data_IF_939531517554
#
_entry.id   IF_939531517554
#
_cell.length_a   1.000
_cell.length_b   1.000
_cell.length_c   1.000
_cell.angle_alpha   90.00
_cell.angle_beta   90.00
_cell.angle_gamma   90.00
#
_symmetry.space_group_name_H-M   'P 1'
#
loop_
_entity.id
_entity.type
_entity.pdbx_description
1 polymer ?
#
# COMPACT_ATOMS: atom_id res chain seq x y z
N UNK A 1 -10.97 -32.16 -13.05
CA UNK A 1 -11.57 -30.97 -12.88
C UNK A 1 -10.55 -30.12 -11.74
N UNK A 2 -9.71 -29.66 -12.68
CA UNK A 2 -8.86 -28.63 -11.79
C UNK A 2 -9.39 -27.85 -10.56
N UNK A 3 -8.38 -28.41 -9.54
CA UNK A 3 -8.83 -28.65 -8.45
C UNK A 3 -7.98 -26.82 -7.97
N UNK A 4 -8.70 -25.37 -8.55
CA UNK A 4 -8.66 -24.37 -8.06
C UNK A 4 -8.64 -23.92 -6.38
N UNK A 5 -7.32 -23.67 -5.66
CA UNK A 5 -6.73 -23.24 -4.57
C UNK A 5 -7.51 -21.70 -4.77
N UNK A 6 -8.82 -21.74 -4.87
CA UNK A 6 -9.11 -20.22 -4.95
C UNK A 6 -9.12 -19.59 -3.32
N UNK A 7 -8.13 -18.68 -3.37
CA UNK A 7 -8.42 -18.19 -1.82
C UNK A 7 -9.36 -16.78 -1.84
N UNK A 8 -9.59 -16.48 -0.27
CA UNK A 8 -10.29 -15.54 0.00
C UNK A 8 -9.37 -14.29 -0.17
N UNK A 9 -9.76 -13.65 -0.28
CA UNK A 9 -9.08 -11.86 0.16
C UNK A 9 -9.27 -11.62 1.72
N UNK A 10 -10.01 -11.76 2.02
CA UNK A 10 -10.81 -11.30 3.69
C UNK A 10 -9.25 -12.33 4.52
N UNK A 11 -9.35 -13.66 4.23
CA UNK A 11 -8.37 -14.70 4.94
C UNK A 11 -6.84 -14.13 4.38
N UNK A 12 -6.50 -13.76 3.59
CA UNK A 12 -4.92 -12.89 3.35
C UNK A 12 -5.26 -12.00 4.00
N UNK A 13 -5.84 -10.52 4.23
CA UNK A 13 -5.88 -9.33 4.62
C UNK A 13 -6.93 -9.14 5.61
N UNK A 14 -7.14 -9.72 6.87
CA UNK A 14 -8.18 -9.27 7.52
C UNK A 14 -8.50 -7.92 7.67
N UNK A 15 -9.74 -7.49 7.61
CA UNK A 15 -10.51 -6.67 8.00
C UNK A 15 -10.77 -5.98 6.68
N UNK A 16 -10.23 -6.76 5.72
CA UNK A 16 -10.48 -6.47 3.88
C UNK A 16 -12.45 -6.47 3.71
N UNK A 17 -13.03 -5.05 3.61
CA UNK A 17 -14.19 -5.26 3.28
C UNK A 17 -14.47 -5.46 1.52
N UNK A 18 -13.34 -5.01 0.95
CA UNK A 18 -13.42 -4.93 -0.49
C UNK A 18 -12.23 -5.37 -1.43
N UNK A 19 -12.19 -4.94 -2.46
CA UNK A 19 -11.27 -4.12 -3.54
C UNK A 19 -11.43 -2.92 -3.67
N UNK A 20 -11.09 -1.85 -3.39
CA UNK A 20 -10.79 -0.75 -4.23
C UNK A 20 -9.87 -0.61 -5.39
N UNK A 21 -8.40 -0.94 -6.02
CA UNK A 21 -8.01 -1.06 -7.05
C UNK A 21 -6.84 -2.11 -7.30
N UNK A 22 -6.88 -2.77 -8.77
CA UNK A 22 -6.10 -3.75 -8.97
C UNK A 22 -5.49 -3.40 -10.21
N UNK A 23 -3.99 -3.71 -9.91
CA UNK A 23 -3.14 -3.47 -11.29
C UNK A 23 -2.02 -4.65 -11.37
N UNK A 24 -1.83 -4.41 -12.66
CA UNK A 24 -0.77 -5.83 -12.66
C UNK A 24 0.26 -5.11 -13.28
N UNK A 25 1.92 -5.44 -13.30
CA UNK A 25 3.05 -5.31 -13.69
C UNK A 25 3.01 -5.43 -14.85
N UNK A 26 4.05 -4.68 -15.57
CA UNK A 26 4.23 -5.13 -17.53
C UNK A 26 4.71 -6.31 -17.79
N UNK A 27 5.06 -6.99 -16.70
CA UNK A 27 5.66 -8.25 -17.03
C UNK A 27 4.59 -9.72 -16.69
N UNK A 28 3.18 -9.15 -16.47
CA UNK A 28 1.98 -10.16 -16.03
C UNK A 28 2.38 -11.43 -14.87
N UNK A 29 3.51 -10.72 -14.31
CA UNK A 29 4.28 -11.81 -12.46
C UNK A 29 3.66 -11.34 -11.77
N UNK A 30 3.06 -9.95 -11.18
CA UNK A 30 2.67 -9.08 -9.97
C UNK A 30 1.42 -8.38 -10.10
N UNK A 31 0.49 -8.88 -9.55
CA UNK A 31 -0.70 -8.26 -9.25
C UNK A 31 -0.98 -7.24 -7.90
N UNK A 32 -0.70 -5.86 -8.08
CA UNK A 32 -0.86 -5.31 -6.75
C UNK A 32 -2.51 -5.05 -6.91
N UNK A 33 -3.02 -5.16 -5.48
CA UNK A 33 -4.56 -4.89 -5.31
C UNK A 33 -4.39 -3.83 -3.55
N UNK A 34 -5.14 -3.22 -3.70
CA UNK A 34 -5.61 -1.77 -2.57
C UNK A 34 -6.86 -2.28 -2.23
N UNK A 35 -6.78 -2.85 -1.27
CA UNK A 35 -8.41 -3.22 -0.33
C UNK A 35 -8.56 -2.04 0.06
N UNK A 36 -9.97 -1.91 0.01
CA UNK A 36 -10.71 -1.30 1.02
C UNK A 36 -11.62 -1.90 2.48
N UNK A 37 -11.48 -1.12 3.68
CA UNK A 37 -12.21 -1.25 4.86
C UNK A 37 -13.63 -1.52 4.61
N UNK A 38 -14.43 -2.71 5.62
CA UNK A 38 -16.00 -2.85 5.76
C UNK A 38 -16.69 -1.53 5.52
N UNK A 39 -16.50 -0.03 5.55
CA UNK A 39 -16.88 0.90 5.25
C UNK A 39 -16.65 1.65 4.24
N UNK A 40 -16.13 0.72 3.58
CA UNK A 40 -15.46 1.70 2.27
C UNK A 40 -14.63 2.38 2.15
N UNK A 41 -13.50 2.97 3.09
CA UNK A 41 -12.67 3.57 3.63
C UNK A 41 -10.94 3.01 2.90
N UNK A 42 -10.69 3.60 2.64
CA UNK A 42 -9.23 2.98 2.51
C UNK A 42 -8.27 2.47 3.49
N UNK A 43 -7.39 1.25 3.34
CA UNK A 43 -7.19 0.51 4.11
C UNK A 43 -5.44 1.03 3.89
N UNK A 44 -4.94 0.78 5.12
CA UNK A 44 -3.41 1.11 5.35
C UNK A 44 -2.44 -0.43 4.88
N UNK A 45 -3.12 -0.79 4.52
CA UNK A 45 -2.14 -2.22 3.52
C UNK A 45 -2.34 -1.76 1.93
N UNK A 46 -1.24 -2.35 1.68
CA UNK A 46 -1.61 -3.02 0.27
C UNK A 46 -1.24 -4.07 -0.07
N UNK A 47 -1.32 -4.62 -1.36
CA UNK A 47 -1.01 -6.89 -1.15
C UNK A 47 -0.62 -6.93 -2.48
N UNK A 48 0.06 -7.57 -2.67
CA UNK A 48 0.98 -7.80 -3.76
C UNK A 48 0.98 -9.75 -4.22
N UNK A 49 -0.03 -9.74 -4.96
CA UNK A 49 0.42 -11.31 -5.47
C UNK A 49 1.26 -11.51 -6.44
N UNK A 50 2.32 -12.59 -6.19
CA UNK A 50 3.07 -12.74 -7.38
C UNK A 50 2.74 -14.04 -7.72
N UNK A 51 2.29 -14.11 -9.12
CA UNK A 51 1.63 -15.47 -10.57
C UNK A 51 2.40 -16.56 -9.92
N UNK A 52 3.74 -16.70 -10.35
CA UNK A 52 4.57 -17.81 -10.75
C UNK A 52 4.87 -18.10 -9.09
N UNK A 53 4.78 -17.35 -7.82
CA UNK A 53 5.31 -18.59 -6.79
C UNK A 53 3.71 -18.62 -5.84
N UNK A 54 2.75 -18.50 -6.46
CA UNK A 54 1.57 -17.95 -5.82
C UNK A 54 1.52 -17.51 -4.48
N UNK A 55 2.31 -16.25 -4.03
CA UNK A 55 2.75 -15.64 -2.96
C UNK A 55 2.05 -14.28 -2.58
N UNK A 56 1.79 -14.17 -1.11
CA UNK A 56 1.02 -12.57 -1.41
C UNK A 56 1.85 -12.24 -0.14
N UNK A 57 2.34 -10.69 -0.74
CA UNK A 57 3.18 -10.13 0.36
C UNK A 57 2.16 -8.68 0.61
N UNK A 58 2.32 -8.42 1.74
CA UNK A 58 1.38 -7.17 3.06
C UNK A 58 2.13 -6.64 3.24
N UNK A 59 2.50 -4.93 2.40
CA UNK A 59 2.70 -4.18 2.70
C UNK A 59 1.67 -3.34 3.75
N UNK A 60 2.04 -2.64 5.23
CA UNK A 60 1.28 -1.68 5.63
C UNK A 60 1.80 -0.62 6.32
N UNK A 61 1.16 0.72 5.54
CA UNK A 61 2.24 1.86 5.31
C UNK A 61 1.85 2.59 6.92
N UNK A 62 0.76 1.45 7.54
CA UNK A 62 0.35 2.15 9.13
C UNK A 62 1.94 1.95 10.07
N UNK A 63 2.22 0.44 10.25
CA UNK A 63 3.58 0.25 10.73
C UNK A 63 4.86 0.26 10.20
N UNK A 64 4.75 0.22 9.14
CA UNK A 64 5.83 -0.04 8.37
C UNK A 64 6.22 -1.22 8.23
N UNK A 65 5.46 -2.35 7.95
CA UNK A 65 6.05 -3.73 8.07
C UNK A 65 5.41 -4.25 7.00
N UNK A 66 6.40 -5.23 6.44
CA UNK A 66 6.01 -5.84 5.45
C UNK A 66 5.99 -7.52 5.76
N UNK A 67 4.90 -8.26 5.83
CA UNK A 67 4.45 -9.72 6.00
C UNK A 67 4.32 -10.10 4.30
N UNK A 68 4.92 -11.31 4.70
CA UNK A 68 5.12 -12.19 3.10
C UNK A 68 4.28 -13.51 3.87
N UNK A 69 3.48 -14.45 2.99
CA UNK A 69 2.33 -15.05 3.12
C UNK A 69 2.77 -15.87 2.52
N UNK A 70 3.56 -17.09 2.42
CA UNK A 70 3.75 -17.95 1.21
C UNK A 70 1.90 -18.92 1.40
N UNK A 71 1.75 -19.47 0.59
CA UNK A 71 0.58 -20.21 0.05
C UNK A 71 0.73 -21.86 0.29
N UNK A 72 1.67 -22.51 0.33
CA UNK A 72 2.02 -23.74 0.22
C UNK A 72 2.03 -24.62 1.85
N UNK A 73 1.41 -23.64 3.12
CA UNK A 73 2.16 -23.94 4.41
C UNK A 73 0.83 -23.78 5.21
N UNK A 74 -0.19 -24.11 5.28
CA UNK A 74 -1.32 -23.89 6.02
C UNK A 74 -1.54 -24.68 7.48
N UNK A 75 0.24 -24.82 7.85
CA UNK A 75 0.50 -25.01 9.62
C UNK A 75 1.15 -23.78 9.86
N UNK A 76 0.27 -23.47 11.19
CA UNK A 76 0.37 -22.61 12.18
C UNK A 76 2.20 -22.94 12.72
N UNK A 77 2.92 -22.22 11.83
CA UNK A 77 3.88 -22.11 12.30
C UNK A 77 4.83 -21.16 12.00
N UNK A 78 4.28 -20.20 12.84
CA UNK A 78 4.81 -18.48 12.38
C UNK A 78 5.97 -18.35 12.45
N UNK A 79 6.56 -18.64 11.18
CA UNK A 79 8.13 -17.97 10.88
C UNK A 79 8.24 -17.57 9.20
N UNK A 80 7.56 -16.71 8.78
CA UNK A 80 8.57 -15.53 8.35
C UNK A 80 8.81 -14.21 8.99
N UNK A 81 9.76 -13.49 9.22
CA UNK A 81 10.48 -11.85 10.07
C UNK A 81 9.91 -11.23 9.18
N UNK A 82 8.96 -10.60 10.15
CA UNK A 82 8.37 -9.15 9.92
C UNK A 82 9.81 -8.37 9.03
N UNK A 83 9.72 -8.43 8.13
CA UNK A 83 10.91 -7.15 7.86
C UNK A 83 10.35 -5.87 7.80
N UNK A 84 11.04 -5.71 9.08
CA UNK A 84 10.65 -3.62 9.31
C UNK A 84 11.28 -2.69 7.70
N UNK A 85 10.07 -2.45 6.88
CA UNK A 85 10.85 -1.82 6.36
C UNK A 85 10.96 -0.15 7.28
N UNK A 86 12.38 -0.09 7.11
CA UNK A 86 13.11 0.86 7.75
C UNK A 86 12.59 2.93 7.55
N UNK A 87 12.13 2.77 6.94
CA UNK A 87 11.85 4.12 6.81
C UNK A 87 10.29 4.44 7.00
N UNK A 88 10.60 5.04 8.45
CA UNK A 88 9.90 5.91 9.35
C UNK A 88 8.58 6.83 8.84
N UNK A 89 9.38 7.58 7.46
CA UNK A 89 8.64 8.51 6.65
C UNK A 89 7.46 8.21 6.38
N UNK A 90 7.71 6.80 5.83
CA UNK A 90 6.28 6.54 5.65
C UNK A 90 4.87 5.83 6.58
N UNK A 91 5.08 5.72 8.09
CA UNK A 91 4.59 5.97 8.93
C UNK A 91 3.62 6.96 8.75
N UNK A 92 2.19 6.03 9.06
CA UNK A 92 0.93 7.30 8.82
C UNK A 92 0.44 7.36 7.92
N UNK A 93 0.61 6.90 6.52
CA UNK A 93 -0.13 7.35 5.36
C UNK A 93 -0.76 5.90 4.76
N UNK A 94 -1.85 6.49 4.02
CA UNK A 94 -2.98 5.46 3.41
C UNK A 94 -2.94 5.31 1.70
N UNK A 95 -2.33 4.15 1.50
CA UNK A 95 -2.39 4.32 -0.14
C UNK A 95 -3.19 4.62 -0.85
N UNK A 96 -3.65 5.36 -1.74
CA UNK A 96 -4.77 5.73 -2.47
C UNK A 96 -5.17 5.19 -3.59
N UNK A 97 -3.84 5.23 -4.60
CA UNK A 97 -3.78 4.93 -6.01
C UNK A 97 -2.65 4.27 -6.00
N UNK A 98 -1.79 3.35 -7.09
CA UNK A 98 -1.09 2.65 -7.73
C UNK A 98 -0.92 2.57 -8.75
N UNK A 99 0.65 2.17 -9.01
CA UNK A 99 0.64 1.91 -10.97
C UNK A 99 2.03 0.85 -11.01
N UNK A 100 2.43 0.83 -12.19
CA UNK A 100 3.52 0.00 -12.49
C UNK A 100 4.07 0.45 -13.72
N UNK A 101 5.41 0.86 -13.32
CA UNK A 101 6.43 1.17 -14.96
C UNK A 101 5.59 0.40 -15.98
N UNK A 102 5.71 0.94 -17.13
CA UNK A 102 5.35 -0.08 -18.47
C UNK A 102 6.58 -0.40 -19.15
N UNK A 103 7.81 0.12 -18.65
CA UNK A 103 9.01 -0.35 -19.25
C UNK A 103 9.90 -1.06 -18.54
N UNK A 104 10.42 -1.20 -16.89
CA UNK A 104 10.03 -1.72 -15.93
C UNK A 104 9.35 -2.25 -15.01
N UNK A 105 9.18 -3.57 -15.21
CA UNK A 105 8.10 -4.56 -14.52
C UNK A 105 8.64 -4.42 -12.93
N UNK A 106 9.70 -3.89 -12.60
CA UNK A 106 9.84 -4.04 -10.72
C UNK A 106 9.78 -2.89 -10.70
N UNK A 107 9.11 -2.04 -11.05
CA UNK A 107 9.26 -0.49 -10.87
C UNK A 107 7.75 -0.23 -10.07
N UNK A 108 7.39 -0.15 -8.75
CA UNK A 108 6.08 0.29 -8.72
C UNK A 108 6.14 1.68 -8.39
N UNK A 109 4.84 2.17 -8.39
CA UNK A 109 4.23 3.41 -7.91
C UNK A 109 3.22 3.84 -7.05
N UNK A 110 3.07 3.94 -5.76
CA UNK A 110 2.23 4.72 -4.87
C UNK A 110 1.85 5.86 -4.41
N UNK A 111 1.01 6.34 -5.11
CA UNK A 111 -0.05 7.69 -4.20
C UNK A 111 -0.21 7.55 -3.30
N UNK A 112 0.22 7.93 -1.83
CA UNK A 112 0.04 7.52 -0.57
C UNK A 112 -0.75 9.36 0.44
N UNK A 113 -1.69 9.20 1.33
CA UNK A 113 -1.71 10.55 1.78
C UNK A 113 -1.77 10.43 3.05
N UNK A 114 -1.58 11.64 3.76
CA UNK A 114 -0.94 11.12 5.22
C UNK A 114 -2.53 11.12 5.86
N UNK A 115 -2.46 9.73 7.01
CA UNK A 115 -3.75 9.64 7.60
C UNK A 115 -3.55 11.05 8.82
N UNK A 116 -4.70 11.73 8.46
CA UNK A 116 -4.85 12.81 9.68
C UNK A 116 -5.71 12.16 10.61
N UNK A 117 -4.84 12.07 11.73
CA UNK A 117 -5.36 11.68 12.62
C UNK A 117 -6.64 13.06 13.79
N UNK A 118 -8.08 12.29 13.26
CA UNK A 118 -8.93 12.86 13.52
C UNK A 118 -8.98 14.56 13.43
N UNK A 119 -9.58 14.92 12.46
CA UNK A 119 -10.69 16.37 12.38
C UNK A 119 -11.57 16.01 13.97
N UNK A 120 -10.80 16.73 14.89
CA UNK A 120 -11.51 17.60 15.88
C UNK A 120 -12.65 18.28 14.68
N UNK A 121 -14.24 18.16 16.04
CA UNK A 121 -14.92 19.69 15.07
C UNK A 121 -14.21 20.59 15.16
N UNK A 122 -13.97 21.25 14.75
CA UNK A 122 -13.52 22.81 14.99
C UNK A 122 -14.90 23.31 15.77
N UNK A 123 -14.92 23.64 16.70
CA UNK A 123 -16.04 24.00 17.52
C UNK A 123 -15.55 25.67 17.19
N UNK A 124 -16.75 25.79 16.97
CA UNK A 124 -16.96 27.40 16.27
C UNK A 124 -16.26 28.34 17.46
N UNK A 125 -15.21 28.68 17.10
CA UNK A 125 -15.07 30.55 17.83
C UNK A 125 -13.37 30.58 17.37
N UNK A 126 -13.67 31.79 16.53
CA UNK A 126 -12.74 32.42 15.55
C UNK A 126 -11.93 32.70 16.30
N UNK A 127 -10.44 32.78 14.96
CA UNK A 127 -9.75 33.66 14.68
C UNK A 127 -8.86 33.75 13.52
N UNK A 128 -8.74 34.74 13.04
CA UNK A 128 -7.87 34.17 11.10
C UNK A 128 -6.10 33.85 11.71
N UNK A 129 -6.15 32.76 11.09
CA UNK A 129 -4.34 32.62 11.64
C UNK A 129 -3.74 32.62 9.95
N UNK A 130 -2.85 33.89 10.22
CA UNK A 130 -2.33 34.40 9.28
C UNK A 130 -1.55 33.39 7.98
N UNK A 131 -2.34 33.68 6.93
CA UNK A 131 -2.35 33.44 5.17
C UNK A 131 -0.47 33.01 5.39
N UNK A 132 -0.22 30.92 5.09
CA UNK A 132 0.56 30.27 4.52
C UNK A 132 0.29 28.89 4.43
N UNK A 133 -1.11 28.43 4.28
CA UNK A 133 -1.76 27.14 4.12
C UNK A 133 -1.49 27.05 2.57
N UNK A 134 -0.43 26.56 2.09
CA UNK A 134 -0.44 26.46 0.55
C UNK A 134 -1.70 24.90 -0.11
N UNK A 135 -2.20 24.84 -0.82
CA UNK A 135 -3.27 23.52 -1.33
C UNK A 135 -2.13 22.48 -1.70
N UNK A 136 -0.89 22.15 -1.09
CA UNK A 136 0.41 21.06 -2.02
C UNK A 136 1.27 20.26 -1.44
N UNK A 137 0.68 19.80 -0.49
CA UNK A 137 1.66 18.53 0.17
C UNK A 137 1.01 17.51 0.94
N UNK A 138 -0.37 16.90 0.33
CA UNK A 138 -1.21 16.14 1.45
C UNK A 138 -1.11 14.64 0.64
N UNK A 139 -0.46 14.54 -0.54
CA UNK A 139 0.13 13.13 -1.44
C UNK A 139 1.38 13.16 -1.33
N UNK A 140 1.61 11.81 -0.89
CA UNK A 140 3.56 11.33 -1.16
C UNK A 140 3.40 10.82 -2.18
N UNK A 141 4.42 10.88 -3.40
CA UNK A 141 4.93 10.04 -4.33
C UNK A 141 5.71 9.02 -3.84
N UNK A 142 5.31 7.79 -4.00
CA UNK A 142 6.47 6.77 -3.46
C UNK A 142 6.85 5.81 -4.22
N UNK A 143 8.05 5.50 -4.98
CA UNK A 143 8.61 4.51 -5.99
C UNK A 143 9.41 3.79 -5.33
N UNK A 144 9.40 2.26 -5.51
CA UNK A 144 9.66 0.83 -4.79
C UNK A 144 10.26 -0.12 -6.38
N UNK A 145 11.28 -0.25 -6.25
CA UNK A 145 11.76 -1.55 -6.61
C UNK A 145 11.08 -2.98 -5.97
N UNK A 146 11.02 -4.00 -6.43
CA UNK A 146 10.19 -4.81 -6.42
C UNK A 146 10.97 -6.20 -6.50
N UNK A 147 11.94 -6.46 -6.07
CA UNK A 147 12.71 -7.78 -6.35
C UNK A 147 13.02 -8.93 -5.46
N UNK A 148 12.88 -10.39 -5.94
CA UNK A 148 12.72 -11.34 -5.21
C UNK A 148 14.12 -11.16 -3.88
N UNK A 149 15.62 -11.09 -4.21
CA UNK A 149 16.16 -10.63 -3.67
C UNK A 149 15.95 -10.12 -2.36
N UNK A 150 15.89 -9.02 -2.84
CA UNK A 150 15.64 -7.80 -1.52
C UNK A 150 14.58 -7.32 -1.05
N UNK A 151 13.15 -8.00 -1.37
CA UNK A 151 11.78 -7.88 -1.48
C UNK A 151 11.28 -6.24 -2.04
N UNK A 152 11.27 -5.32 -1.06
CA UNK A 152 10.33 -4.07 -1.58
C UNK A 152 11.74 -3.10 -1.35
N UNK A 153 12.13 -2.24 -2.04
CA UNK A 153 13.44 -1.42 -2.30
C UNK A 153 12.23 0.22 -2.26
N UNK A 154 12.39 0.96 -1.42
CA UNK A 154 11.82 2.09 -1.35
C UNK A 154 12.96 2.61 -2.25
N UNK A 155 12.91 3.25 -3.54
CA UNK A 155 13.77 4.05 -4.45
C UNK A 155 13.72 5.70 -3.75
N UNK A 156 12.14 6.38 -4.44
CA UNK A 156 12.45 7.80 -4.14
C UNK A 156 11.00 7.65 -3.17
N UNK A 157 10.85 9.35 -2.62
CA UNK A 157 9.90 9.77 -1.86
C UNK A 157 9.53 10.96 -2.28
N UNK A 158 8.76 11.83 -2.52
CA UNK A 158 8.50 13.23 -2.69
C UNK A 158 6.95 14.01 -2.65
N UNK A 159 6.94 14.70 -2.21
CA UNK A 159 5.29 15.67 -2.26
C UNK A 159 5.00 15.45 -3.68
N UNK A 160 3.65 14.97 -4.05
CA UNK A 160 3.34 15.32 -5.58
C UNK A 160 3.55 16.56 -6.00
N UNK A 161 3.99 16.95 -7.14
CA UNK A 161 4.02 18.18 -7.59
C UNK A 161 2.61 19.25 -7.70
N UNK A 162 2.78 20.06 -7.50
CA UNK A 162 1.31 20.90 -7.60
C UNK A 162 1.21 20.97 -9.43
N UNK A 163 -0.66 20.77 -9.40
CA UNK A 163 -1.07 20.75 -11.12
C UNK A 163 -0.36 22.21 -11.25
N UNK A 164 0.22 21.73 -12.29
CA UNK A 164 0.88 23.30 -13.39
C UNK A 164 -0.76 23.79 -13.93
N UNK A 165 -1.34 24.92 -13.76
CA UNK A 165 -2.56 25.21 -14.89
C UNK A 165 -2.08 26.34 -15.62
#
# INVERSE_FOLDING_TARGET
>A
KAHCSCRSLAELVPGAGGIASLRCSSSGSTISILPSKADNSPDSKICFYDVEMDTVTIFDFKTGQIDRRETLSFNEQETDKSHLFADERLKNYIPVNHFWDQSEPRLFVCEAVQETLGSQPQSADGQPRDGRAGPAADVLILSFFISEEHGFLLHESFPRPAASH
#
